data_IF_001141160615
#
_entry.id   IF_001141160615
#
_cell.length_a   1.000
_cell.length_b   1.000
_cell.length_c   1.000
_cell.angle_alpha   90.00
_cell.angle_beta   90.00
_cell.angle_gamma   90.00
#
_symmetry.space_group_name_H-M   'P 1'
#
loop_
_entity.id
_entity.type
_entity.pdbx_description
1 polymer ?
#
# COMPACT_ATOMS: atom_id res chain seq x y z
N UNK A 1 29.81 31.39 -34.93
CA UNK A 1 28.82 29.89 -34.63
C UNK A 1 28.52 30.47 -33.11
N UNK A 2 28.37 31.18 -32.34
CA UNK A 2 28.17 31.29 -30.91
C UNK A 2 26.93 31.05 -30.42
N UNK A 3 27.12 29.72 -29.80
CA UNK A 3 26.08 28.70 -29.20
C UNK A 3 25.99 29.62 -28.20
N UNK A 4 24.58 29.49 -28.36
CA UNK A 4 23.46 30.07 -26.81
C UNK A 4 23.49 28.91 -25.95
N UNK A 5 24.51 28.35 -24.91
CA UNK A 5 23.87 28.00 -23.68
C UNK A 5 22.72 28.09 -23.21
N UNK A 6 22.37 26.98 -22.41
CA UNK A 6 21.37 27.34 -21.28
C UNK A 6 21.36 26.27 -20.27
N UNK A 7 21.56 26.63 -18.97
CA UNK A 7 22.14 26.21 -17.86
C UNK A 7 20.98 25.60 -16.68
N UNK A 8 20.65 24.71 -16.11
CA UNK A 8 19.62 24.83 -14.65
C UNK A 8 20.22 24.23 -13.95
N UNK A 9 19.93 24.97 -12.57
CA UNK A 9 20.06 24.69 -11.34
C UNK A 9 18.86 25.09 -10.21
N UNK A 10 18.32 23.99 -9.81
CA UNK A 10 17.07 24.01 -9.02
C UNK A 10 16.12 24.69 -9.89
N UNK A 11 14.91 25.71 -9.43
CA UNK A 11 14.44 26.25 -9.94
C UNK A 11 14.70 27.53 -10.35
N UNK A 12 16.55 27.68 -11.01
CA UNK A 12 16.96 28.92 -11.72
C UNK A 12 17.46 28.03 -13.00
N UNK A 13 17.53 29.46 -14.32
CA UNK A 13 17.36 28.81 -15.68
C UNK A 13 18.62 30.24 -16.00
N UNK A 14 19.57 29.79 -16.36
CA UNK A 14 20.45 30.69 -16.60
C UNK A 14 20.93 31.07 -18.48
N UNK A 15 20.98 31.62 -19.10
CA UNK A 15 21.06 32.07 -20.30
C UNK A 15 22.15 32.65 -20.53
N UNK A 16 23.06 32.32 -21.64
CA UNK A 16 24.43 32.88 -21.20
C UNK A 16 24.53 34.29 -22.43
N UNK A 17 24.69 35.54 -21.18
CA UNK A 17 24.67 36.78 -21.76
C UNK A 17 23.94 37.76 -21.05
N UNK A 18 22.68 36.93 -20.03
CA UNK A 18 21.60 37.65 -19.23
C UNK A 18 22.07 37.84 -17.93
N UNK A 19 21.71 38.72 -16.87
CA UNK A 19 20.74 38.95 -15.60
C UNK A 19 20.15 37.33 -15.24
N UNK A 20 20.38 36.80 -14.46
CA UNK A 20 19.35 35.65 -13.97
C UNK A 20 17.79 36.31 -13.93
N UNK A 21 17.80 35.24 -15.29
CA UNK A 21 16.01 35.15 -15.55
C UNK A 21 15.40 34.75 -14.44
N UNK A 22 13.91 35.49 -13.91
CA UNK A 22 13.46 35.64 -12.64
C UNK A 22 13.26 33.77 -12.28
N UNK A 23 13.03 33.73 -10.98
CA UNK A 23 12.96 31.91 -10.46
C UNK A 23 11.85 31.23 -11.28
N UNK A 24 11.99 30.25 -12.03
CA UNK A 24 10.82 29.73 -12.36
C UNK A 24 9.63 29.25 -11.13
N UNK A 25 8.58 30.07 -10.33
CA UNK A 25 7.75 29.54 -9.20
C UNK A 25 7.07 27.88 -10.19
N UNK A 26 8.06 27.21 -9.85
CA UNK A 26 6.94 26.02 -9.96
C UNK A 26 7.29 25.55 -8.88
N UNK A 27 5.72 25.79 -7.79
CA UNK A 27 4.94 25.39 -7.14
C UNK A 27 5.11 23.88 -7.01
N UNK A 28 5.29 22.94 -6.28
CA UNK A 28 5.67 21.64 -6.45
C UNK A 28 4.09 20.94 -6.61
N UNK A 29 3.45 20.83 -7.84
CA UNK A 29 2.06 20.67 -8.12
C UNK A 29 2.14 19.47 -7.65
N UNK A 30 1.27 19.24 -6.59
CA UNK A 30 0.23 17.47 -5.90
C UNK A 30 0.73 16.92 -7.44
N UNK A 31 1.46 15.48 -6.99
CA UNK A 31 1.58 14.88 -8.06
C UNK A 31 0.34 14.33 -8.69
N UNK A 32 -0.42 13.86 -7.89
CA UNK A 32 -2.20 13.96 -8.58
C UNK A 32 -3.12 14.58 -7.30
N UNK A 33 -4.10 14.97 -8.29
CA UNK A 33 -5.49 15.54 -7.34
C UNK A 33 -5.82 14.42 -6.82
N UNK A 34 -6.11 13.20 -6.98
CA UNK A 34 -6.63 11.75 -5.94
C UNK A 34 -5.84 11.72 -4.91
N UNK A 35 -5.72 11.65 -3.82
CA UNK A 35 -4.87 10.87 -2.85
C UNK A 35 -5.48 10.10 -1.60
N UNK A 36 -5.58 9.16 -1.18
CA UNK A 36 -6.12 8.42 0.39
C UNK A 36 -5.23 7.72 0.92
N UNK A 37 -5.94 7.68 2.12
CA UNK A 37 -5.08 7.35 3.27
C UNK A 37 -6.03 6.70 4.30
N UNK A 38 -5.38 5.08 4.54
CA UNK A 38 -5.99 4.08 5.38
C UNK A 38 -5.70 4.50 6.88
N UNK A 39 -6.67 3.86 7.73
CA UNK A 39 -6.22 4.22 9.24
C UNK A 39 -6.58 2.51 9.52
N UNK A 40 -5.70 1.60 9.76
CA UNK A 40 -6.04 0.48 10.42
C UNK A 40 -6.15 0.06 11.71
N UNK A 41 -7.35 -0.32 12.17
CA UNK A 41 -7.59 -0.64 13.62
C UNK A 41 -6.14 -2.00 14.11
N UNK A 42 -5.95 -1.19 15.42
CA UNK A 42 -4.82 -2.58 15.84
C UNK A 42 -5.60 -4.02 16.27
N UNK A 43 -6.89 -4.22 16.18
CA UNK A 43 -7.92 -5.27 16.74
C UNK A 43 -8.61 -4.96 15.10
N UNK A 44 -7.89 -5.77 14.16
CA UNK A 44 -8.28 -6.32 12.94
C UNK A 44 -9.80 -7.58 13.64
N UNK A 45 -11.33 -7.57 12.89
CA UNK A 45 -11.61 -8.90 13.31
C UNK A 45 -11.54 -9.49 12.16
N UNK A 46 -11.74 -10.89 12.39
CA UNK A 46 -12.21 -11.66 11.38
C UNK A 46 -14.01 -11.78 11.20
N UNK A 47 -14.35 -11.70 10.17
CA UNK A 47 -15.68 -11.61 10.47
C UNK A 47 -15.99 -13.69 10.54
N UNK A 48 -15.09 -14.36 10.52
CA UNK A 48 -15.05 -15.57 11.18
C UNK A 48 -15.25 -15.75 12.62
N UNK A 49 -16.53 -16.02 13.67
CA UNK A 49 -16.65 -15.70 14.78
C UNK A 49 -15.08 -16.78 15.84
N UNK A 50 -14.38 -17.09 15.45
CA UNK A 50 -13.40 -18.37 15.93
C UNK A 50 -11.76 -18.23 15.29
N UNK A 51 -11.90 -16.80 14.50
CA UNK A 51 -10.35 -16.92 14.21
C UNK A 51 -9.48 -15.52 14.95
N UNK A 52 -8.50 -15.94 16.09
CA UNK A 52 -8.08 -14.91 16.27
C UNK A 52 -7.10 -14.91 14.99
N UNK A 53 -6.92 -13.33 14.30
CA UNK A 53 -6.15 -12.96 13.82
C UNK A 53 -4.97 -11.94 14.10
N UNK A 54 -3.46 -12.44 14.17
CA UNK A 54 -2.55 -11.29 14.34
C UNK A 54 -2.74 -10.02 13.68
N UNK A 55 -1.62 -9.35 14.46
CA UNK A 55 -1.28 -7.91 13.63
C UNK A 55 -0.91 -8.07 12.16
N UNK A 56 -2.03 -6.78 11.60
CA UNK A 56 -1.49 -6.62 10.15
C UNK A 56 -0.20 -6.53 9.54
N UNK A 57 0.01 -7.27 8.56
CA UNK A 57 1.99 -7.26 8.24
C UNK A 57 2.04 -6.26 6.71
N UNK A 58 0.73 -6.56 5.87
CA UNK A 58 0.31 -5.91 4.29
C UNK A 58 -0.64 -5.80 4.61
N UNK A 59 -0.83 -4.56 3.66
CA UNK A 59 -1.78 -3.65 2.91
C UNK A 59 -1.77 -3.44 1.67
N UNK A 60 -2.79 -4.25 0.81
CA UNK A 60 -3.01 -4.00 -1.15
C UNK A 60 -4.17 -3.37 -1.10
N UNK A 61 -4.10 -2.08 -2.03
CA UNK A 61 -5.58 -2.19 -2.83
C UNK A 61 -5.32 -2.58 -4.28
N UNK A 62 -6.07 -3.04 -4.52
CA UNK A 62 -6.85 -3.41 -5.78
C UNK A 62 -8.01 -2.08 -6.74
N UNK A 63 -8.20 -1.83 -7.77
CA UNK A 63 -8.99 -1.44 -8.55
C UNK A 63 -10.74 -1.64 -8.19
N UNK A 64 -11.24 -1.74 -8.10
CA UNK A 64 -13.00 -1.89 -8.28
C UNK A 64 -13.11 -2.60 -9.59
N UNK A 65 -12.89 -1.84 -10.95
CA UNK A 65 -12.76 -1.93 -12.05
C UNK A 65 -12.12 -3.36 -12.73
N UNK A 66 -10.85 -3.52 -12.73
CA UNK A 66 -10.50 -4.17 -13.20
C UNK A 66 -9.39 -5.36 -12.10
N UNK A 67 -9.54 -4.80 -10.98
CA UNK A 67 -8.93 -5.81 -9.99
C UNK A 67 -6.81 -5.15 -9.79
N UNK A 68 -6.37 -4.44 -10.79
CA UNK A 68 -5.10 -3.72 -10.54
C UNK A 68 -4.87 -3.21 -10.21
N UNK A 69 -3.50 -3.41 -9.09
CA UNK A 69 -2.90 -2.99 -7.71
C UNK A 69 -2.82 -1.60 -7.97
N UNK A 70 -3.21 -0.99 -7.33
CA UNK A 70 -3.23 0.44 -6.76
C UNK A 70 -2.11 1.05 -6.17
N UNK A 71 -1.80 0.55 -5.09
CA UNK A 71 -1.01 0.52 -4.01
C UNK A 71 -0.50 -0.80 -3.39
N UNK A 72 0.81 -0.86 -2.56
CA UNK A 72 1.14 -2.03 -2.18
C UNK A 72 2.08 -1.60 -0.80
N UNK A 73 1.62 -1.93 0.63
CA UNK A 73 2.71 -1.25 2.05
C UNK A 73 2.93 -2.57 3.01
N UNK A 74 3.95 -2.81 3.15
CA UNK A 74 4.08 -2.96 4.47
C UNK A 74 4.01 -2.39 5.75
N UNK A 75 3.39 -3.29 6.38
CA UNK A 75 2.70 -2.18 7.95
C UNK A 75 3.77 -2.80 8.81
N UNK A 76 4.79 -2.78 9.68
CA UNK A 76 5.53 -2.33 10.48
C UNK A 76 4.81 -2.62 11.68
N UNK A 77 4.63 -4.09 12.27
CA UNK A 77 3.45 -3.96 13.23
C UNK A 77 4.54 -3.56 14.59
N UNK A 78 3.49 -2.65 15.32
CA UNK A 78 3.55 -1.96 16.19
C UNK A 78 2.99 -2.80 17.82
N UNK A 79 3.72 -2.87 18.51
CA UNK A 79 3.84 -3.52 19.41
C UNK A 79 2.29 -2.95 20.62
N UNK A 80 2.07 -1.97 20.01
CA UNK A 80 1.00 -0.93 20.72
C UNK A 80 0.01 -1.11 20.31
N UNK A 81 -1.67 -1.02 21.01
CA UNK A 81 -2.92 -0.37 20.89
C UNK A 81 -3.17 0.68 19.93
N UNK A 82 -2.25 1.13 18.92
CA UNK A 82 -2.55 2.16 18.34
C UNK A 82 -2.59 1.41 17.06
N UNK A 83 -3.38 2.94 16.08
CA UNK A 83 -3.58 2.86 14.62
C UNK A 83 -2.87 2.78 14.18
N UNK A 84 -2.99 1.94 13.25
CA UNK A 84 -2.00 1.95 11.97
C UNK A 84 -1.92 2.74 11.17
N UNK A 85 -1.37 4.16 10.59
CA UNK A 85 -1.28 4.75 9.46
C UNK A 85 -0.22 4.10 8.67
N UNK A 86 -1.47 4.44 7.47
CA UNK A 86 -0.31 4.23 5.97
C UNK A 86 0.23 5.02 5.61
N UNK A 87 1.16 5.03 4.15
CA UNK A 87 1.43 6.25 3.35
C UNK A 87 -0.02 6.66 2.98
N UNK A 88 0.43 7.95 2.32
CA UNK A 88 -0.93 8.28 2.04
C UNK A 88 -0.37 8.25 -0.17
N UNK A 89 -1.72 7.62 -0.64
CA UNK A 89 -0.89 6.93 -2.11
C UNK A 89 -1.97 7.90 -2.74
N UNK A 90 -1.08 8.30 -4.26
CA UNK A 90 -1.51 9.27 -5.13
C UNK A 90 -2.54 8.56 -6.13
N UNK A 91 -3.30 8.66 -7.17
CA UNK A 91 -4.17 8.47 -7.87
C UNK A 91 -4.27 9.35 -9.43
N UNK A 92 -4.10 9.07 -10.61
CA UNK A 92 -4.35 10.19 -11.72
C UNK A 92 -5.60 10.30 -11.93
N UNK A 93 -6.85 9.32 -11.60
CA UNK A 93 -8.30 9.50 -12.11
C UNK A 93 -8.82 8.72 -10.53
N UNK A 94 -10.14 9.95 -10.37
CA UNK A 94 -10.91 9.17 -8.79
C UNK A 94 -11.32 8.02 -9.50
N UNK A 95 -10.86 6.83 -8.27
CA UNK A 95 -11.02 5.03 -8.03
C UNK A 95 -11.32 5.08 -7.14
N UNK A 96 -12.07 3.66 -7.30
CA UNK A 96 -12.54 3.27 -6.23
C UNK A 96 -11.54 1.77 -6.20
N UNK A 97 -11.38 1.65 -4.69
CA UNK A 97 -10.52 0.60 -4.54
C UNK A 97 -11.25 -0.79 -3.81
N UNK A 98 -10.79 -1.80 -3.75
CA UNK A 98 -10.80 -3.04 -2.50
C UNK A 98 -9.73 -2.84 -1.88
N UNK A 99 -9.64 -2.95 -0.44
CA UNK A 99 -8.67 -2.87 0.38
C UNK A 99 -8.16 -3.90 1.13
N UNK A 100 -7.61 -5.31 0.92
CA UNK A 100 -7.00 -6.27 1.43
C UNK A 100 -6.04 -5.65 2.21
N UNK A 101 -6.64 -6.40 3.81
CA UNK A 101 -5.17 -6.55 4.74
C UNK A 101 -4.96 -8.28 4.80
N UNK A 102 -3.64 -8.30 5.20
CA UNK A 102 -2.98 -9.23 5.05
C UNK A 102 -2.90 -9.35 7.26
N UNK A 103 -3.17 -10.60 7.25
CA UNK A 103 -3.05 -10.77 8.71
C UNK A 103 -1.93 -11.92 8.83
N UNK A 104 -0.92 -12.16 10.01
CA UNK A 104 -0.39 -13.43 10.33
C UNK A 104 -1.55 -14.21 10.90
N UNK A 105 -1.80 -15.39 10.75
CA UNK A 105 -2.61 -16.12 11.30
C UNK A 105 -1.63 -16.85 11.95
N UNK A 106 -2.27 -17.21 13.27
CA UNK A 106 -1.84 -18.46 14.32
C UNK A 106 -1.27 -19.32 13.65
N UNK A 107 0.07 -20.02 14.23
CA UNK A 107 0.42 -21.42 13.41
C UNK A 107 -1.39 -22.67 13.76
N UNK A 108 -1.36 -23.01 12.80
CA UNK A 108 -2.60 -23.89 12.94
C UNK A 108 -1.31 -25.30 13.32
N UNK A 109 -1.36 -25.86 14.12
CA UNK A 109 -1.20 -27.04 14.07
C UNK A 109 -1.62 -28.19 13.13
N UNK A 110 -1.59 -28.62 12.09
CA UNK A 110 -1.89 -29.44 11.58
C UNK A 110 -1.36 -30.73 11.57
N UNK A 111 -2.75 -31.55 12.68
CA UNK A 111 -2.01 -32.74 12.94
C UNK A 111 -2.58 -33.59 11.84
N UNK A 112 -1.34 -33.98 10.23
CA UNK A 112 -1.73 -35.33 9.25
C UNK A 112 -1.67 -36.40 10.40
N UNK A 113 -3.29 -36.77 10.64
CA UNK A 113 -3.38 -38.00 10.90
C UNK A 113 -3.51 -39.15 10.25
N UNK A 114 -2.47 -39.76 10.21
CA UNK A 114 -2.56 -41.15 9.16
C UNK A 114 -3.51 -42.37 10.20
N UNK A 115 -4.69 -42.15 10.26
CA UNK A 115 -5.77 -42.71 10.56
C UNK A 115 -6.02 -43.27 9.02
N UNK A 116 -5.53 -44.65 8.68
CA UNK A 116 -6.44 -45.44 7.61
C UNK A 116 -7.52 -45.56 8.13
N UNK A 117 -8.42 -45.36 7.32
CA UNK A 117 -9.90 -45.76 7.46
C UNK A 117 -9.94 -47.25 7.38
N UNK A 118 -9.99 -47.83 8.24
CA UNK A 118 -10.38 -49.60 8.23
C UNK A 118 -11.51 -49.26 7.68
N UNK A 119 -11.64 -50.27 6.52
CA UNK A 119 -12.88 -50.01 5.70
C UNK A 119 -14.21 -50.76 6.46
N UNK A 120 -13.99 -51.32 8.06
CA UNK A 120 -14.63 -52.05 8.73
C UNK A 120 -15.62 -51.04 9.42
N UNK A 121 -15.34 -49.87 9.59
CA UNK A 121 -16.40 -49.04 10.14
C UNK A 121 -17.72 -48.22 9.20
N UNK A 122 -17.70 -49.20 7.64
CA UNK A 122 -18.85 -48.88 6.78
C UNK A 122 -20.25 -49.65 6.84
N UNK A 123 -20.03 -50.21 7.58
CA UNK A 123 -21.26 -51.26 7.66
C UNK A 123 -21.47 -51.96 8.96
N UNK A 124 -22.05 -50.39 10.00
CA UNK A 124 -22.69 -50.38 11.55
C UNK A 124 -24.01 -49.74 11.31
#
# INVERSE_FOLDING_TARGET
>A
MGGKFVVRAGQHKFESGEKIVSPVNILPTAPNDYSRKFFIPPNAQSTESNIKVGQPTHILGLRTDDHKPIFSENIKPNNSDEIVKTNRFYTNKSTKAIVHLFVDLPVMNIHESDEEVREDDLNG
#
